data_IF_814790328593
#
_entry.id   IF_814790328593
#
_cell.length_a   1.000
_cell.length_b   1.000
_cell.length_c   1.000
_cell.angle_alpha   90.00
_cell.angle_beta   90.00
_cell.angle_gamma   90.00
#
_symmetry.space_group_name_H-M   'P 1'
#
loop_
_entity.id
_entity.type
_entity.pdbx_description
1 polymer ?
#
# COMPACT_ATOMS: atom_id res chain seq x y z
N UNK A 1 -1.87 -33.57 -15.25
CA UNK A 1 -1.06 -32.40 -14.99
C UNK A 1 -1.83 -30.75 -14.43
N UNK A 2 -2.37 -30.68 -13.40
CA UNK A 2 -2.89 -29.96 -12.70
C UNK A 2 -2.46 -28.06 -13.54
N UNK A 3 -3.36 -27.49 -13.88
CA UNK A 3 -2.74 -26.24 -14.54
C UNK A 3 -2.86 -25.25 -13.22
N UNK A 4 -1.57 -24.66 -13.17
CA UNK A 4 -1.45 -23.92 -11.87
C UNK A 4 -2.66 -22.48 -12.38
N UNK A 5 -3.29 -22.65 -11.51
CA UNK A 5 -4.36 -21.40 -11.20
C UNK A 5 -3.98 -19.73 -11.09
N UNK A 6 -3.26 -20.17 -10.13
CA UNK A 6 -2.29 -18.09 -9.99
C UNK A 6 -0.83 -18.27 -10.01
N UNK A 7 -0.43 -16.84 -10.43
CA UNK A 7 0.60 -16.52 -10.72
C UNK A 7 0.95 -15.24 -9.53
N UNK A 8 1.75 -15.26 -8.97
CA UNK A 8 2.42 -13.39 -8.64
C UNK A 8 3.57 -13.16 -9.41
N UNK A 9 3.18 -12.18 -10.14
CA UNK A 9 4.33 -11.23 -11.07
C UNK A 9 4.87 -9.96 -10.15
N UNK A 10 6.62 -9.95 -10.17
CA UNK A 10 6.79 -8.93 -9.69
C UNK A 10 6.55 -7.74 -10.57
N UNK A 11 7.24 -6.64 -10.52
CA UNK A 11 7.44 -5.24 -11.41
C UNK A 11 7.89 -5.56 -12.56
N UNK A 12 9.12 -6.42 -13.02
CA UNK A 12 9.66 -6.98 -14.12
C UNK A 12 8.74 -8.05 -14.83
N UNK A 13 7.74 -8.53 -14.35
CA UNK A 13 6.69 -9.47 -14.90
C UNK A 13 7.63 -10.92 -14.97
N UNK A 14 8.54 -10.92 -13.70
CA UNK A 14 8.64 -12.18 -13.15
C UNK A 14 7.63 -13.32 -12.60
N UNK A 15 7.41 -14.15 -12.06
CA UNK A 15 6.82 -14.98 -11.45
C UNK A 15 7.40 -14.74 -9.81
N UNK A 16 6.91 -14.58 -9.19
CA UNK A 16 7.81 -14.65 -7.60
C UNK A 16 7.35 -16.11 -6.96
N UNK A 17 8.46 -16.85 -7.23
CA UNK A 17 8.80 -18.35 -6.48
C UNK A 17 9.42 -18.17 -4.83
N UNK A 18 10.19 -17.26 -4.90
CA UNK A 18 11.06 -16.98 -2.80
C UNK A 18 9.52 -16.49 -2.27
N UNK A 19 9.00 -17.18 -1.02
CA UNK A 19 8.71 -16.50 0.37
C UNK A 19 9.00 -15.27 0.83
N UNK A 20 7.71 -14.10 1.21
CA UNK A 20 8.12 -12.93 1.17
C UNK A 20 8.14 -11.94 0.47
N UNK A 21 7.80 -12.45 -0.61
CA UNK A 21 8.22 -11.47 -1.68
C UNK A 21 7.04 -10.89 -2.42
N UNK A 22 6.71 -10.07 -2.43
CA UNK A 22 5.40 -8.95 -3.19
C UNK A 22 5.66 -9.11 -4.84
N UNK A 23 4.59 -9.12 -4.97
CA UNK A 23 3.86 -9.08 -6.17
C UNK A 23 2.48 -9.14 -6.79
N UNK A 24 2.35 -8.72 -8.16
CA UNK A 24 0.51 -8.47 -8.20
C UNK A 24 0.11 -10.60 -8.85
N UNK A 25 -0.84 -10.61 -8.11
CA UNK A 25 -2.00 -11.27 -8.05
C UNK A 25 -2.35 -11.84 -9.98
N UNK A 26 -2.19 -12.59 -10.76
CA UNK A 26 -2.92 -13.06 -11.65
C UNK A 26 -3.79 -14.14 -11.21
N UNK A 27 -4.64 -14.42 -11.74
CA UNK A 27 -5.39 -15.31 -11.75
C UNK A 27 -6.21 -16.29 -13.19
N UNK A 28 -6.09 -17.73 -12.83
CA UNK A 28 -7.12 -18.28 -13.87
C UNK A 28 -7.81 -19.53 -13.73
N UNK A 29 -9.26 -19.09 -13.36
CA UNK A 29 -10.56 -20.00 -12.94
C UNK A 29 -11.22 -19.79 -13.71
N UNK A 30 -12.74 -20.68 -14.08
CA UNK A 30 -13.90 -20.96 -14.95
C UNK A 30 -14.77 -19.66 -14.26
N UNK A 31 -13.98 -19.19 -13.07
CA UNK A 31 -15.15 -18.33 -11.59
C UNK A 31 -15.03 -16.99 -12.60
N UNK A 32 -13.90 -16.73 -13.01
CA UNK A 32 -13.27 -15.24 -13.72
C UNK A 32 -14.75 -14.69 -14.31
N UNK A 33 -14.72 -13.05 -14.14
CA UNK A 33 -15.51 -12.42 -15.27
C UNK A 33 -15.02 -12.14 -16.17
N UNK A 34 -15.85 -12.40 -17.67
CA UNK A 34 -15.69 -11.94 -19.07
C UNK A 34 -15.11 -10.68 -19.21
N UNK A 35 -15.14 -9.77 -18.18
CA UNK A 35 -15.01 -8.23 -17.99
C UNK A 35 -15.81 -7.46 -17.79
N UNK A 36 -15.63 -6.09 -17.82
CA UNK A 36 -17.08 -5.18 -16.99
C UNK A 36 -17.40 -4.87 -18.46
N UNK A 37 -19.01 -4.00 -18.12
CA UNK A 37 -19.70 -3.66 -18.58
C UNK A 37 -19.47 -2.02 -19.86
N UNK A 38 -18.79 -1.93 -19.18
CA UNK A 38 -17.72 -0.63 -19.71
C UNK A 38 -16.79 -0.50 -20.33
N UNK A 39 -16.78 -0.49 -21.93
CA UNK A 39 -15.40 -1.33 -22.82
C UNK A 39 -14.08 -0.47 -22.40
N UNK A 40 -13.63 0.30 -21.69
CA UNK A 40 -12.81 1.45 -21.91
C UNK A 40 -12.48 0.70 -20.47
N UNK A 41 -12.87 0.61 -19.61
CA UNK A 41 -12.47 -0.17 -18.38
C UNK A 41 -12.15 -1.66 -18.36
N UNK A 42 -11.93 -2.57 -19.50
CA UNK A 42 -11.61 -3.74 -19.81
C UNK A 42 -9.80 -3.15 -20.00
N UNK A 43 -9.74 -2.85 -20.73
CA UNK A 43 -8.52 -2.16 -20.84
C UNK A 43 -6.83 -3.03 -20.28
N UNK A 44 -6.20 -3.98 -20.50
CA UNK A 44 -5.60 -4.86 -19.62
C UNK A 44 -5.50 -5.46 -18.32
N UNK A 45 -6.74 -5.93 -18.24
CA UNK A 45 -7.64 -6.19 -17.25
C UNK A 45 -7.28 -7.64 -17.40
N UNK A 46 -7.54 -8.46 -18.32
CA UNK A 46 -7.76 -9.92 -18.91
C UNK A 46 -6.69 -9.91 -19.71
N UNK A 47 -5.60 -10.45 -19.92
CA UNK A 47 -4.63 -10.62 -21.13
C UNK A 47 -5.14 -11.89 -22.03
N UNK A 48 -4.47 -11.88 -23.88
CA UNK A 48 -4.38 -12.89 -24.22
C UNK A 48 -4.60 -14.27 -23.70
N UNK A 49 -4.11 -14.59 -22.92
CA UNK A 49 -3.92 -16.06 -22.38
C UNK A 49 -5.38 -16.51 -21.60
N UNK A 50 -5.78 -15.33 -20.91
CA UNK A 50 -7.38 -15.26 -19.98
C UNK A 50 -6.60 -15.47 -18.76
N UNK A 51 -5.51 -14.66 -17.80
CA UNK A 51 -5.22 -14.40 -17.34
C UNK A 51 -6.08 -12.67 -17.02
N UNK A 52 -6.91 -12.65 -15.32
CA UNK A 52 -7.17 -11.71 -14.59
C UNK A 52 -5.78 -11.12 -14.15
N UNK A 53 -5.62 -9.80 -14.16
CA UNK A 53 -4.65 -8.95 -13.63
C UNK A 53 -5.88 -8.18 -12.13
N UNK A 54 -5.43 -8.96 -11.10
CA UNK A 54 -6.67 -8.70 -10.09
C UNK A 54 -6.07 -7.16 -9.25
N UNK A 55 -5.03 -6.33 -9.72
CA UNK A 55 -4.24 -5.25 -9.44
C UNK A 55 -3.89 -5.95 -7.84
N UNK A 56 -4.48 -6.56 -7.36
CA UNK A 56 -4.03 -6.80 -6.17
C UNK A 56 -2.32 -7.43 -6.18
N UNK A 57 -1.45 -6.49 -5.20
CA UNK A 57 -0.43 -7.05 -4.67
C UNK A 57 -0.21 -7.91 -3.51
N UNK A 58 -0.08 -9.09 -3.48
CA UNK A 58 0.65 -10.02 -2.84
C UNK A 58 2.15 -10.79 -1.75
N UNK A 59 2.00 -11.46 -0.91
CA UNK A 59 3.58 -12.59 -1.11
C UNK A 59 2.90 -13.24 -0.41
N UNK A 60 3.58 -14.52 -0.25
CA UNK A 60 2.97 -15.83 0.55
C UNK A 60 4.56 -16.34 1.49
N UNK A 61 3.77 -16.74 2.65
CA UNK A 61 5.06 -17.50 3.72
C UNK A 61 5.36 -18.46 3.27
N UNK A 62 6.43 -19.16 4.02
CA UNK A 62 7.03 -20.63 4.06
C UNK A 62 5.81 -21.70 4.19
N UNK A 63 4.69 -21.23 4.53
CA UNK A 63 3.84 -22.54 4.62
C UNK A 63 2.80 -22.41 3.65
N UNK A 64 2.49 -21.33 2.73
CA UNK A 64 2.23 -21.37 1.53
C UNK A 64 0.84 -20.59 1.78
N UNK A 65 0.49 -19.57 2.98
CA UNK A 65 -0.26 -19.01 3.20
C UNK A 65 -0.24 -17.21 2.17
N UNK A 66 -0.99 -17.01 1.69
CA UNK A 66 -1.38 -15.62 1.28
C UNK A 66 -1.43 -14.20 1.73
N UNK A 67 -0.78 -13.37 1.90
CA UNK A 67 -1.18 -12.23 2.84
C UNK A 67 -1.57 -10.80 1.08
N UNK A 68 -2.51 -9.98 1.23
CA UNK A 68 -2.46 -9.15 0.76
C UNK A 68 -1.83 -7.76 1.48
N UNK A 69 -1.03 -6.92 0.88
CA UNK A 69 -0.46 -6.03 0.33
C UNK A 69 -0.94 -4.90 0.44
N UNK A 70 -1.42 -4.69 -1.14
CA UNK A 70 -2.82 -3.55 -1.05
C UNK A 70 -2.56 -3.75 -2.45
N UNK A 71 -2.97 -2.55 -3.06
CA UNK A 71 -3.41 -1.89 -4.32
C UNK A 71 -2.20 -1.73 -5.44
N UNK A 72 -2.25 -2.40 -6.25
CA UNK A 72 -1.35 -2.02 -7.70
C UNK A 72 -1.32 -0.22 -7.86
N UNK A 73 -2.55 0.61 -8.17
CA UNK A 73 -2.70 1.74 -8.46
C UNK A 73 -2.08 2.76 -6.65
N UNK A 74 -2.30 1.59 -5.63
CA UNK A 74 -1.74 2.44 -4.26
C UNK A 74 -0.35 2.18 -3.81
N UNK A 75 0.38 1.40 -4.51
CA UNK A 75 1.84 1.23 -4.00
C UNK A 75 2.73 2.87 -4.46
N UNK A 76 2.96 3.51 -3.31
CA UNK A 76 3.90 4.40 -2.93
C UNK A 76 5.56 4.07 -3.63
N UNK A 77 6.23 4.57 -4.73
CA UNK A 77 7.10 4.52 -5.11
C UNK A 77 8.60 5.52 -4.86
N UNK A 78 9.48 4.68 -4.31
CA UNK A 78 10.62 5.69 -3.54
C UNK A 78 11.58 4.89 -4.04
N UNK A 79 12.60 5.88 -5.21
CA UNK A 79 13.72 5.84 -5.25
C UNK A 79 13.53 4.15 -6.08
N UNK A 80 12.80 3.97 -6.48
CA UNK A 80 11.96 2.42 -7.26
C UNK A 80 11.78 1.40 -6.31
N UNK A 81 11.92 1.43 -5.01
CA UNK A 81 11.31 0.69 -3.91
C UNK A 81 9.81 0.73 -4.04
N UNK A 82 9.23 -0.31 -3.82
CA UNK A 82 7.62 -0.11 -3.16
C UNK A 82 7.77 -0.02 -1.88
N UNK A 83 6.57 1.12 -1.47
CA UNK A 83 6.02 0.90 0.03
C UNK A 83 4.42 0.76 0.14
N UNK A 84 4.16 0.14 0.92
CA UNK A 84 2.93 -0.03 0.93
C UNK A 84 2.13 1.43 1.89
N UNK A 85 1.30 2.13 1.25
CA UNK A 85 0.73 3.25 2.32
C UNK A 85 -0.25 2.35 3.46
N UNK A 86 -0.85 1.03 3.52
CA UNK A 86 -1.53 0.64 4.12
C UNK A 86 -0.76 -0.05 5.16
N UNK A 87 0.59 -0.66 4.78
CA UNK A 87 1.85 -1.14 5.78
C UNK A 87 2.15 0.07 6.79
N UNK A 88 2.18 1.38 5.87
CA UNK A 88 2.38 2.31 6.78
C UNK A 88 1.29 2.33 8.00
N UNK A 89 0.16 2.72 7.17
CA UNK A 89 -0.76 2.93 7.62
C UNK A 89 -1.46 2.36 9.57
N UNK A 90 -1.04 0.93 9.41
CA UNK A 90 -1.21 0.02 10.46
C UNK A 90 -0.07 0.32 11.08
N UNK A 91 1.19 0.80 11.14
CA UNK A 91 2.05 1.44 12.12
C UNK A 91 1.89 2.30 12.80
N UNK A 92 1.29 3.32 12.14
CA UNK A 92 0.95 4.68 12.64
C UNK A 92 -0.21 4.66 13.88
N UNK A 93 -1.24 3.71 13.31
CA UNK A 93 -2.15 3.54 14.12
C UNK A 93 -1.81 2.99 15.39
N UNK A 94 -1.10 2.43 15.69
CA UNK A 94 -0.35 1.68 16.65
C UNK A 94 -0.34 2.66 17.80
N UNK A 95 -0.02 3.91 17.18
CA UNK A 95 0.81 5.31 17.74
C UNK A 95 -0.67 5.68 18.68
N UNK A 96 -0.20 5.56 20.21
CA UNK A 96 -1.45 6.35 21.48
C UNK A 96 -2.07 7.29 20.91
N UNK A 97 -1.78 8.07 20.16
CA UNK A 97 -2.35 9.96 19.83
C UNK A 97 -2.79 9.89 18.62
N UNK A 98 -3.16 8.46 17.33
CA UNK A 98 -3.42 8.66 16.49
C UNK A 98 -5.30 8.03 16.48
N UNK A 99 -5.70 8.81 15.75
CA UNK A 99 -7.27 8.03 15.82
C UNK A 99 -7.31 7.51 14.53
N UNK A 100 -7.24 8.38 13.46
CA UNK A 100 -7.34 7.85 12.46
C UNK A 100 -5.86 8.73 10.82
N UNK A 101 -5.67 7.31 10.00
CA UNK A 101 -4.25 7.72 9.17
C UNK A 101 -4.87 7.50 8.21
N UNK A 102 -4.36 8.14 6.94
CA UNK A 102 -4.11 7.96 5.14
C UNK A 102 -2.64 8.47 5.11
N UNK A 103 -2.17 7.40 4.42
CA UNK A 103 -0.71 7.55 3.45
C UNK A 103 -1.09 7.44 2.38
N UNK A 104 -0.05 8.57 1.35
CA UNK A 104 -0.30 8.37 0.28
C UNK A 104 1.22 8.89 0.26
N UNK A 105 1.51 8.27 -1.83
CA UNK A 105 2.73 8.64 -2.00
C UNK A 105 2.66 10.75 -2.38
N UNK A 106 3.41 11.36 -2.26
CA UNK A 106 3.82 12.83 -3.27
C UNK A 106 4.95 12.77 -3.74
N UNK A 107 4.86 13.53 -5.13
CA UNK A 107 6.06 13.52 -5.60
C UNK A 107 6.97 14.66 -5.60
N UNK A 108 8.35 13.91 -5.71
CA UNK A 108 9.40 14.49 -5.29
C UNK A 108 10.82 14.84 -6.20
N UNK A 109 11.31 15.59 -6.10
CA UNK A 109 12.56 15.74 -7.40
C UNK A 109 13.12 14.05 -6.98
N UNK A 110 13.86 13.89 -7.54
CA UNK A 110 14.88 13.02 -7.22
C UNK A 110 14.87 11.32 -7.08
N UNK A 111 13.39 11.60 -6.44
CA UNK A 111 13.53 9.88 -5.98
C UNK A 111 11.56 9.57 -6.44
N UNK A 112 11.04 10.28 -7.25
CA UNK A 112 9.67 9.61 -7.88
C UNK A 112 9.10 10.30 -6.50
N UNK A 113 8.35 9.29 -5.96
CA UNK A 113 7.57 9.65 -4.64
C UNK A 113 8.46 9.44 -3.13
N UNK A 114 7.11 10.37 -2.55
CA UNK A 114 7.87 9.69 -0.98
C UNK A 114 6.19 9.98 -0.24
N UNK A 115 6.61 9.36 1.19
CA UNK A 115 5.33 8.98 1.55
C UNK A 115 5.11 10.00 2.26
N UNK A 116 3.83 10.24 2.53
CA UNK A 116 2.86 11.30 3.37
C UNK A 116 1.72 10.81 4.37
N UNK A 117 1.81 11.35 5.64
CA UNK A 117 0.52 10.82 6.42
C UNK A 117 -0.23 12.14 6.72
N UNK A 118 -1.28 11.56 6.65
CA UNK A 118 -2.12 12.28 7.43
C UNK A 118 -3.07 12.03 8.27
N UNK A 119 -2.99 12.28 9.56
CA UNK A 119 -3.57 12.29 10.66
C UNK A 119 -4.92 12.87 11.30
N UNK A 120 -5.63 12.26 12.01
CA UNK A 120 -7.04 12.78 12.83
C UNK A 120 -5.72 12.51 14.35
N UNK A 121 -5.75 13.33 15.30
CA UNK A 121 -5.40 13.18 16.59
C UNK A 121 -6.80 12.75 17.55
N UNK A 122 -6.59 11.41 18.83
CA UNK A 122 -7.41 11.37 19.67
C UNK A 122 -7.50 13.00 20.29
N UNK A 123 -8.58 13.41 21.43
CA UNK A 123 -8.66 14.46 21.98
C UNK A 123 -7.95 14.28 22.99
N UNK A 124 -7.67 15.97 23.31
CA UNK A 124 -6.53 16.18 24.28
C UNK A 124 -5.25 16.18 24.14
N UNK A 125 -4.75 15.56 22.39
CA UNK A 125 -3.06 14.93 22.22
C UNK A 125 -3.04 17.36 21.73
N UNK A 126 -1.81 17.08 22.08
CA UNK A 126 -1.49 18.54 21.50
C UNK A 126 -1.07 18.67 20.15
N UNK A 127 -1.58 19.36 18.86
CA UNK A 127 -1.18 18.92 17.91
C UNK A 127 0.30 19.60 17.05
N UNK A 128 0.91 20.45 17.74
CA UNK A 128 1.94 20.92 17.51
C UNK A 128 3.04 20.16 17.52
N UNK A 129 2.87 19.10 18.64
CA UNK A 129 4.31 18.14 18.67
C UNK A 129 4.03 17.02 18.33
N UNK A 130 2.61 16.83 17.69
CA UNK A 130 2.41 15.27 17.17
C UNK A 130 3.20 15.11 16.03
N UNK A 131 3.18 15.51 15.20
CA UNK A 131 3.96 15.34 13.72
C UNK A 131 5.10 14.89 13.74
N UNK A 132 6.20 15.58 14.53
CA UNK A 132 7.31 14.88 15.20
C UNK A 132 7.46 13.97 16.22
N UNK A 133 6.35 13.61 16.93
CA UNK A 133 6.87 12.44 17.66
C UNK A 133 6.21 11.56 16.78
N UNK A 134 5.28 11.45 15.86
CA UNK A 134 4.76 10.39 15.22
C UNK A 134 6.13 9.99 13.70
N UNK A 135 6.65 10.76 13.13
CA UNK A 135 8.12 10.90 12.57
C UNK A 135 8.94 10.30 13.20
N UNK A 136 9.04 10.37 14.78
CA UNK A 136 10.10 10.07 15.19
C UNK A 136 9.75 8.60 15.63
N UNK A 137 8.99 8.11 15.83
CA UNK A 137 7.98 6.68 16.31
C UNK A 137 7.98 5.77 14.96
N UNK A 138 7.94 6.72 13.80
CA UNK A 138 8.43 5.53 12.41
C UNK A 138 9.32 5.05 11.80
N UNK A 139 10.14 5.91 12.25
CA UNK A 139 11.78 6.06 12.56
C UNK A 139 12.46 4.78 13.28
N UNK A 140 11.82 4.84 14.56
CA UNK A 140 12.34 3.63 15.28
C UNK A 140 11.35 2.76 15.44
N UNK A 141 10.28 2.61 15.00
CA UNK A 141 9.93 1.22 14.88
C UNK A 141 10.02 0.14 13.71
N UNK A 142 10.38 0.93 12.79
CA UNK A 142 11.39 0.51 11.45
C UNK A 142 12.83 0.13 11.86
N UNK A 143 13.58 0.83 12.74
CA UNK A 143 14.58 0.40 13.28
C UNK A 143 14.84 -0.45 14.00
N UNK A 144 13.77 -1.26 15.25
CA UNK A 144 14.06 -1.92 15.77
C UNK A 144 13.13 -3.60 15.38
N UNK A 145 12.13 -3.19 14.38
CA UNK A 145 11.94 -4.70 13.52
C UNK A 145 13.07 -5.39 12.42
N UNK A 146 13.39 -4.22 12.28
CA UNK A 146 14.66 -4.79 10.80
C UNK A 146 15.77 -3.85 11.31
N UNK A 147 17.49 -4.90 11.22
CA UNK A 147 18.35 -4.11 12.27
C UNK A 147 19.30 -3.07 10.97
N UNK A 148 18.53 -3.30 10.11
CA UNK A 148 18.52 -1.86 8.81
C UNK A 148 17.37 -1.16 8.40
N UNK A 149 16.99 -0.05 8.71
CA UNK A 149 15.90 0.66 7.76
C UNK A 149 16.00 0.46 6.76
N UNK A 150 14.99 0.34 6.40
CA UNK A 150 14.71 0.34 4.36
C UNK A 150 14.74 2.32 4.62
N UNK A 151 15.40 3.07 4.64
CA UNK A 151 14.93 4.66 4.59
C UNK A 151 14.34 5.25 3.85
N UNK A 152 13.67 4.28 2.58
CA UNK A 152 12.54 4.89 1.80
C UNK A 152 11.28 4.64 2.35
N UNK A 153 11.30 3.92 3.39
CA UNK A 153 9.59 3.90 3.65
C UNK A 153 9.58 5.11 4.87
N UNK A 154 10.40 6.01 4.79
CA UNK A 154 10.01 7.28 5.94
C UNK A 154 9.35 8.12 5.54
N UNK A 155 8.47 8.89 5.90
CA UNK A 155 7.60 10.14 5.91
C UNK A 155 8.13 11.07 5.44
N UNK A 156 8.64 11.12 4.27
CA UNK A 156 9.90 12.32 4.12
C UNK A 156 8.94 13.68 3.08
N UNK A 157 7.17 13.04 2.48
CA UNK A 157 6.56 14.17 2.78
C UNK A 157 5.73 14.87 3.75
N UNK A 158 6.31 14.43 5.10
CA UNK A 158 5.59 14.70 6.68
C UNK A 158 4.67 14.20 6.90
N UNK A 159 4.33 14.88 8.03
CA UNK A 159 3.29 14.75 8.56
C UNK A 159 1.94 15.49 8.93
N UNK A 160 0.61 16.07 8.60
CA UNK A 160 -0.31 16.33 8.10
C UNK A 160 -1.38 16.01 9.56
N UNK A 161 -1.41 17.27 10.55
CA UNK A 161 -3.22 16.47 11.23
C UNK A 161 -4.11 17.39 10.57
N UNK A 162 -5.44 17.12 10.35
CA UNK A 162 -6.34 16.90 10.00
C UNK A 162 -7.45 17.20 10.99
N UNK A 163 -8.75 17.99 10.94
CA UNK A 163 -9.82 17.27 11.59
C UNK A 163 -10.10 16.43 11.49
N UNK A 164 -10.70 15.92 10.15
CA UNK A 164 -11.32 14.93 10.02
C UNK A 164 -10.33 14.57 8.35
N UNK A 165 -10.81 13.04 8.01
CA UNK A 165 -9.98 12.49 6.57
C UNK A 165 -11.14 12.50 5.82
N UNK A 166 -11.37 12.64 4.55
CA UNK A 166 -12.09 12.00 3.66
C UNK A 166 -12.71 10.19 3.37
N UNK A 167 -13.70 10.18 3.80
CA UNK A 167 -14.62 8.93 3.42
C UNK A 167 -15.48 8.24 2.26
N UNK A 168 -15.11 7.15 1.80
CA UNK A 168 -15.91 6.42 1.54
C UNK A 168 -17.49 6.33 1.95
N UNK A 169 -18.52 5.99 1.29
CA UNK A 169 -19.62 6.67 2.23
C UNK A 169 -20.17 5.37 2.79
N UNK A 170 -18.94 4.08 2.84
CA UNK A 170 -19.26 3.12 4.15
C UNK A 170 -17.92 3.68 5.03
N UNK A 171 -17.16 4.34 5.06
CA UNK A 171 -16.51 4.70 6.36
C UNK A 171 -14.92 4.56 6.02
N UNK A 172 -14.72 3.88 5.36
CA UNK A 172 -12.93 4.08 4.43
C UNK A 172 -12.73 5.09 3.89
N UNK A 173 -11.38 5.59 4.51
CA UNK A 173 -10.78 6.56 4.23
C UNK A 173 -10.29 6.58 2.69
N UNK A 174 -10.53 7.51 1.81
CA UNK A 174 -11.04 7.76 0.44
C UNK A 174 -9.43 8.45 0.34
N UNK A 175 -8.22 7.62 0.02
CA UNK A 175 -6.75 8.29 -0.15
C UNK A 175 -7.08 9.47 -1.59
N UNK A 176 -7.58 8.80 -2.55
CA UNK A 176 -7.30 9.82 -3.49
C UNK A 176 -7.57 11.26 -3.38
N UNK A 177 -8.59 11.66 -2.24
CA UNK A 177 -8.83 12.65 -1.68
C UNK A 177 -8.06 13.11 -0.86
N UNK A 178 -7.16 12.62 -0.61
CA UNK A 178 -5.90 13.54 0.35
C UNK A 178 -5.51 14.36 -0.33
N UNK A 179 -5.23 14.67 -1.63
CA UNK A 179 -4.17 15.55 -2.51
C UNK A 179 -5.05 17.00 -2.27
N UNK A 180 -6.44 17.14 -2.14
CA UNK A 180 -7.07 17.91 -2.36
C UNK A 180 -6.79 18.81 -0.68
#
# INVERSE_FOLDING_TARGET
MFSRLLYILNESGQTVLEPFVSGELYLKAETVMKGYNHEDDNEGVIDDQGWIRTGDVLYFDSEGFYYVVDRVKDIIKVNGMQVSPSELEDVILTHPHVAEVGVIGIEKENCGQVPKAFIVLKEGVNREKAPQEIDVFIRDTYFTNLERVAHFKYLRGGVEVRDELPKTSNGKIKRISLKE
#
